data_IF_665087226024
#
_entry.id   IF_665087226024
#
_cell.length_a   1.000
_cell.length_b   1.000
_cell.length_c   1.000
_cell.angle_alpha   90.00
_cell.angle_beta   90.00
_cell.angle_gamma   90.00
#
_symmetry.space_group_name_H-M   'P 1'
#
loop_
_entity.id
_entity.type
_entity.pdbx_description
1 polymer ?
#
# COMPACT_ATOMS: atom_id res chain seq x y z
N UNK A 1 8.17 -27.48 3.11
CA UNK A 1 7.38 -28.35 4.25
C UNK A 1 5.80 -28.10 3.02
N UNK A 2 5.13 -28.75 3.89
CA UNK A 2 3.46 -28.99 3.55
C UNK A 2 2.44 -27.80 3.75
N UNK A 3 2.91 -26.95 4.41
CA UNK A 3 2.23 -25.28 4.90
C UNK A 3 2.76 -24.19 3.50
N UNK A 4 3.40 -24.48 2.44
CA UNK A 4 4.23 -23.00 2.45
C UNK A 4 5.81 -23.60 2.06
N UNK A 5 6.23 -22.58 1.28
CA UNK A 5 7.44 -22.42 0.96
C UNK A 5 8.46 -21.18 1.54
N UNK A 6 9.75 -21.06 2.05
CA UNK A 6 11.01 -20.34 2.20
C UNK A 6 11.58 -19.62 1.35
N UNK A 7 11.59 -18.40 1.39
CA UNK A 7 13.19 -17.69 0.44
C UNK A 7 13.58 -16.58 1.66
N UNK A 8 14.53 -16.34 1.29
CA UNK A 8 15.70 -16.19 2.25
C UNK A 8 17.23 -16.48 2.93
N UNK A 9 17.20 -15.75 3.89
CA UNK A 9 18.95 -16.07 4.89
C UNK A 9 18.49 -17.29 5.49
N UNK A 10 19.41 -17.61 5.48
CA UNK A 10 18.79 -19.37 6.68
C UNK A 10 20.29 -19.46 7.94
N UNK A 11 20.06 -19.94 8.94
CA UNK A 11 21.33 -20.84 9.65
C UNK A 11 20.87 -21.92 10.16
N UNK A 12 22.17 -23.19 9.76
CA UNK A 12 21.71 -24.39 10.33
C UNK A 12 20.08 -24.94 9.98
N UNK A 13 19.61 -24.43 8.74
CA UNK A 13 18.52 -24.88 8.04
C UNK A 13 17.38 -24.55 8.57
N UNK A 14 17.49 -23.31 9.29
CA UNK A 14 16.13 -22.28 10.07
C UNK A 14 16.55 -21.02 9.36
N UNK A 15 15.09 -20.51 9.16
CA UNK A 15 14.96 -19.01 8.63
C UNK A 15 15.72 -18.35 9.37
N UNK A 16 16.64 -17.29 9.38
CA UNK A 16 17.64 -16.50 9.87
C UNK A 16 17.32 -14.97 9.14
N UNK A 17 17.86 -14.04 9.62
CA UNK A 17 17.85 -12.89 9.32
C UNK A 17 16.67 -12.29 8.64
N UNK A 18 17.10 -11.71 6.72
CA UNK A 18 16.10 -11.19 5.99
C UNK A 18 15.20 -12.59 5.34
N UNK A 19 13.66 -12.66 5.13
CA UNK A 19 13.12 -13.95 4.37
C UNK A 19 11.69 -13.40 3.78
N UNK A 20 11.14 -13.96 3.12
CA UNK A 20 9.92 -14.29 3.04
C UNK A 20 9.58 -15.59 3.13
N UNK A 21 8.13 -15.65 3.14
CA UNK A 21 7.38 -16.93 3.23
C UNK A 21 6.05 -16.77 2.94
N UNK A 22 5.71 -17.95 2.31
CA UNK A 22 4.67 -18.26 1.11
C UNK A 22 4.02 -19.15 1.41
N UNK A 23 2.63 -19.40 2.17
CA UNK A 23 1.63 -20.14 2.72
C UNK A 23 1.01 -20.90 1.12
N UNK A 24 0.60 -21.92 1.54
CA UNK A 24 -0.08 -22.43 0.64
C UNK A 24 -1.35 -21.84 0.12
N UNK A 25 -2.25 -21.54 1.93
CA UNK A 25 -3.07 -20.82 1.65
C UNK A 25 -3.81 -19.39 1.62
N UNK A 26 -2.48 -18.81 0.64
CA UNK A 26 -2.28 -17.60 0.33
C UNK A 26 -2.19 -16.66 0.91
N UNK A 27 -1.34 -16.80 2.52
CA UNK A 27 -0.67 -16.55 2.85
C UNK A 27 0.79 -15.99 2.99
N UNK A 28 1.21 -14.84 3.59
CA UNK A 28 2.59 -14.01 2.99
C UNK A 28 3.30 -13.49 3.95
N UNK A 29 4.60 -13.83 4.25
CA UNK A 29 4.94 -13.12 5.26
C UNK A 29 6.63 -12.40 4.64
N UNK A 30 6.69 -11.31 4.89
CA UNK A 30 8.04 -10.56 4.07
C UNK A 30 8.65 -9.85 5.90
N UNK A 31 9.75 -10.29 6.19
CA UNK A 31 10.42 -9.26 6.92
C UNK A 31 11.53 -10.33 7.88
N UNK A 32 12.01 -9.80 9.32
CA UNK A 32 12.60 -10.41 9.85
C UNK A 32 12.43 -11.85 10.44
N UNK A 33 13.31 -13.33 10.78
CA UNK A 33 13.34 -14.58 11.22
C UNK A 33 14.27 -14.78 12.34
N UNK A 34 14.52 -15.12 13.16
CA UNK A 34 15.32 -15.90 14.41
C UNK A 34 14.74 -17.08 14.89
N UNK A 35 16.00 -17.92 14.33
CA UNK A 35 15.71 -19.87 14.74
C UNK A 35 13.89 -20.30 13.74
N UNK A 36 13.89 -19.97 12.81
CA UNK A 36 12.93 -20.77 11.82
C UNK A 36 11.64 -19.62 12.26
N UNK A 37 11.70 -18.88 13.39
CA UNK A 37 10.19 -17.53 14.00
C UNK A 37 10.24 -16.58 13.08
N UNK A 38 9.08 -15.80 12.96
CA UNK A 38 8.98 -14.78 12.81
C UNK A 38 9.65 -13.74 14.06
N UNK A 39 10.54 -12.79 14.04
CA UNK A 39 11.30 -12.59 14.88
C UNK A 39 12.09 -10.67 14.17
N UNK A 40 11.15 -9.51 14.86
CA UNK A 40 11.67 -8.24 14.28
C UNK A 40 11.18 -7.82 13.42
N UNK A 41 11.00 -6.72 12.64
CA UNK A 41 9.90 -6.20 11.84
C UNK A 41 9.69 -7.01 10.44
N UNK A 42 8.63 -6.96 10.44
CA UNK A 42 7.93 -7.75 9.13
C UNK A 42 6.35 -7.27 8.89
N UNK A 43 5.68 -7.73 7.73
CA UNK A 43 4.73 -7.93 7.29
C UNK A 43 3.64 -9.34 7.03
N UNK A 44 3.34 -9.08 7.46
CA UNK A 44 2.20 -10.30 7.32
C UNK A 44 0.41 -10.48 6.68
N UNK A 45 0.49 -10.79 5.39
CA UNK A 45 -0.78 -11.16 4.45
C UNK A 45 -1.20 -12.09 4.69
N UNK A 46 -2.61 -12.35 5.35
CA UNK A 46 -3.36 -13.30 5.04
C UNK A 46 -4.97 -13.13 4.50
N UNK A 47 -5.60 -13.68 4.08
CA UNK A 47 -6.49 -14.18 3.30
C UNK A 47 -7.90 -13.87 4.23
N UNK A 48 -8.60 -13.20 4.36
CA UNK A 48 -9.92 -13.12 5.30
C UNK A 48 -9.33 -12.36 6.93
N UNK A 49 -7.94 -12.15 6.74
CA UNK A 49 -6.94 -11.05 8.46
C UNK A 49 -6.80 -9.82 7.97
N UNK A 50 -6.62 -9.00 8.81
CA UNK A 50 -5.73 -7.50 9.01
C UNK A 50 -4.67 -7.78 8.23
N UNK A 51 -3.95 -7.14 7.42
CA UNK A 51 -2.91 -6.58 7.35
C UNK A 51 -2.00 -6.23 8.40
N UNK A 52 -1.20 -7.44 9.12
CA UNK A 52 -0.23 -7.15 10.42
C UNK A 52 1.34 -6.48 9.97
N UNK A 53 1.79 -5.43 10.27
CA UNK A 53 3.10 -4.86 10.47
C UNK A 53 3.26 -4.06 11.26
N UNK A 54 4.55 -4.73 11.44
CA UNK A 54 4.94 -4.21 12.75
C UNK A 54 6.14 -5.03 13.34
N UNK A 55 6.31 -4.98 14.41
CA UNK A 55 7.04 -6.21 16.05
C UNK A 55 6.40 -7.59 15.77
N UNK A 56 7.60 -8.39 15.24
CA UNK A 56 7.01 -10.12 15.62
C UNK A 56 8.17 -9.95 16.85
N UNK A 57 7.48 -11.26 17.30
CA UNK A 57 8.42 -12.03 18.34
C UNK A 57 7.85 -13.28 19.01
N UNK A 58 8.62 -14.36 18.00
CA UNK A 58 8.17 -15.86 18.10
C UNK A 58 6.96 -16.19 17.62
N UNK A 59 6.55 -15.76 16.25
CA UNK A 59 5.34 -15.86 15.57
C UNK A 59 4.34 -14.83 16.17
N UNK A 60 4.48 -13.94 17.31
CA UNK A 60 3.81 -13.69 17.59
C UNK A 60 3.47 -11.98 17.34
N UNK A 61 2.41 -11.12 17.07
CA UNK A 61 2.38 -9.97 16.46
C UNK A 61 2.32 -9.00 17.38
N UNK A 62 3.43 -8.23 17.66
CA UNK A 62 3.72 -6.99 19.22
C UNK A 62 3.11 -5.66 18.65
N UNK A 63 2.39 -5.66 17.75
CA UNK A 63 1.92 -4.35 17.27
C UNK A 63 2.78 -3.65 16.55
N UNK A 64 2.30 -2.21 16.46
CA UNK A 64 2.82 -1.30 15.54
C UNK A 64 4.03 -0.35 16.22
N UNK A 65 5.03 -0.38 15.43
CA UNK A 65 6.18 0.75 16.24
C UNK A 65 6.53 2.02 15.15
N UNK A 66 7.13 2.60 15.88
CA UNK A 66 7.20 3.73 15.12
C UNK A 66 9.37 4.53 15.29
N UNK A 67 9.82 4.03 14.52
CA UNK A 67 11.17 4.44 14.05
C UNK A 67 11.50 4.61 12.66
N UNK A 68 12.39 5.92 12.48
CA UNK A 68 12.97 6.07 10.89
C UNK A 68 14.48 4.94 10.59
N UNK A 69 14.26 4.41 10.61
CA UNK A 69 15.86 3.20 10.53
C UNK A 69 15.44 2.42 9.09
N UNK A 70 16.89 2.35 9.16
CA UNK A 70 16.66 1.19 7.77
C UNK A 70 16.46 0.03 7.69
N UNK A 71 15.74 -0.60 9.27
CA UNK A 71 14.92 -1.61 9.39
C UNK A 71 13.60 -1.67 8.80
N UNK A 72 12.91 -0.49 8.55
CA UNK A 72 11.89 -0.17 8.76
C UNK A 72 11.62 -0.99 6.51
N UNK A 73 10.20 -1.15 6.36
CA UNK A 73 10.04 -1.25 5.13
C UNK A 73 9.53 -0.51 4.32
N UNK A 74 10.62 0.18 3.42
CA UNK A 74 9.47 1.33 2.73
C UNK A 74 9.41 1.27 1.37
N UNK A 75 8.28 1.61 0.55
CA UNK A 75 7.81 1.60 -0.53
C UNK A 75 6.93 2.98 -1.18
N UNK A 76 6.78 2.74 -2.25
CA UNK A 76 6.24 3.70 -3.08
C UNK A 76 4.76 3.50 -3.45
N UNK A 77 4.03 4.58 -4.03
CA UNK A 77 3.39 4.13 -5.04
C UNK A 77 3.17 5.42 -6.42
N UNK A 78 2.75 4.32 -7.62
CA UNK A 78 2.94 5.07 -8.82
C UNK A 78 1.57 5.23 -9.61
N UNK A 79 1.40 5.67 -10.30
CA UNK A 79 0.52 6.27 -11.75
C UNK A 79 0.96 6.54 -13.00
N UNK A 80 0.37 7.05 -14.03
CA UNK A 80 0.99 7.68 -15.18
C UNK A 80 2.01 8.77 -14.74
N UNK A 81 1.86 9.63 -13.94
CA UNK A 81 2.55 10.67 -13.34
C UNK A 81 3.92 10.15 -13.38
N UNK A 82 4.89 9.13 -12.88
CA UNK A 82 5.87 8.83 -12.85
C UNK A 82 6.61 8.74 -14.53
N UNK A 83 5.99 8.20 -15.60
CA UNK A 83 5.65 7.97 -17.13
C UNK A 83 5.71 9.44 -17.80
N UNK A 84 4.52 10.06 -17.22
CA UNK A 84 4.20 11.36 -18.15
C UNK A 84 4.57 12.38 -17.41
N UNK A 85 5.27 13.47 -18.10
CA UNK A 85 5.05 14.88 -17.97
C UNK A 85 5.01 16.00 -19.09
N UNK A 86 3.85 16.13 -19.19
CA UNK A 86 3.56 16.92 -20.43
C UNK A 86 3.61 16.06 -21.39
N UNK A 87 4.11 16.28 -22.52
CA UNK A 87 4.44 15.21 -23.76
C UNK A 87 5.24 14.65 -23.95
N UNK A 88 6.19 14.97 -22.54
CA UNK A 88 7.82 13.62 -22.20
C UNK A 88 6.99 12.32 -21.83
N UNK A 89 8.08 11.34 -22.14
CA UNK A 89 7.71 10.51 -21.47
C UNK A 89 9.28 9.83 -21.15
N UNK A 90 8.86 8.76 -19.70
CA UNK A 90 10.18 8.51 -19.42
C UNK A 90 9.55 6.71 -19.14
N UNK A 91 10.65 6.08 -19.01
CA UNK A 91 10.63 4.86 -18.42
C UNK A 91 11.12 4.60 -17.16
N UNK A 92 10.35 3.77 -16.31
CA UNK A 92 11.44 3.49 -15.22
C UNK A 92 11.99 2.16 -14.82
N UNK A 93 13.23 2.51 -14.63
CA UNK A 93 14.42 1.43 -14.57
C UNK A 93 14.69 0.97 -12.96
N UNK A 94 13.26 -0.09 -13.19
CA UNK A 94 13.22 -1.02 -12.31
C UNK A 94 14.34 -1.74 -11.51
N UNK A 95 15.03 -2.23 -12.17
CA UNK A 95 16.48 -2.94 -11.58
C UNK A 95 17.49 -1.94 -11.00
N UNK A 96 17.19 -0.67 -10.96
CA UNK A 96 18.13 0.16 -10.20
C UNK A 96 17.40 0.92 -9.02
N UNK A 97 16.13 0.47 -8.67
CA UNK A 97 15.04 1.21 -7.86
C UNK A 97 16.11 1.09 -6.45
N UNK A 98 16.24 2.56 -5.95
CA UNK A 98 16.50 3.02 -4.55
C UNK A 98 16.11 4.04 -3.74
N UNK A 99 15.26 4.29 -3.39
CA UNK A 99 14.82 5.14 -2.16
C UNK A 99 16.11 6.05 -1.89
N UNK A 100 16.61 7.54 -2.90
CA UNK A 100 17.41 8.06 -2.07
C UNK A 100 17.00 9.22 -0.84
N UNK A 101 15.53 9.55 -1.31
CA UNK A 101 15.73 10.88 -0.90
C UNK A 101 14.23 10.70 -0.19
N UNK A 102 13.51 10.61 1.31
CA UNK A 102 12.61 10.33 2.31
C UNK A 102 11.50 11.45 2.03
N UNK A 103 11.98 12.76 0.92
CA UNK A 103 11.56 13.93 0.75
C UNK A 103 11.02 14.92 1.80
N UNK A 104 10.15 15.61 1.78
CA UNK A 104 9.89 17.04 2.45
C UNK A 104 8.89 16.39 4.24
N UNK A 105 9.89 15.59 5.49
CA UNK A 105 9.23 15.16 6.26
C UNK A 105 8.30 15.76 7.36
N UNK A 106 8.43 16.85 7.05
CA UNK A 106 7.55 18.05 8.04
C UNK A 106 7.93 19.89 7.85
N UNK A 107 7.29 20.12 8.33
CA UNK A 107 6.70 21.83 7.91
C UNK A 107 8.54 22.34 8.28
N UNK A 108 9.12 21.57 8.65
CA UNK A 108 10.46 22.48 8.81
C UNK A 108 11.17 21.95 7.97
N UNK A 109 10.64 21.44 6.41
CA UNK A 109 11.48 21.35 5.24
C UNK A 109 13.11 20.36 6.08
N UNK A 110 12.66 19.21 6.51
CA UNK A 110 13.49 18.22 7.06
C UNK A 110 13.84 17.36 6.23
N UNK A 111 14.90 17.65 5.17
CA UNK A 111 14.71 16.45 4.30
C UNK A 111 16.03 14.99 4.74
N UNK A 112 15.29 14.05 4.34
CA UNK A 112 15.83 12.83 4.38
C UNK A 112 16.40 12.37 3.34
N UNK A 113 17.64 12.98 3.77
CA UNK A 113 18.78 11.78 2.48
C UNK A 113 19.00 10.26 2.70
N UNK A 114 18.72 9.06 2.16
CA UNK A 114 18.72 7.73 2.85
C UNK A 114 19.52 6.84 1.52
N UNK A 115 20.03 5.64 1.51
CA UNK A 115 19.86 4.62 0.88
C UNK A 115 19.15 3.59 1.22
N UNK A 116 17.25 3.62 0.97
CA UNK A 116 16.78 2.36 0.90
C UNK A 116 16.12 1.39 -0.07
N UNK A 117 16.00 0.07 -0.30
CA UNK A 117 15.40 -0.81 -1.13
C UNK A 117 13.99 -0.32 -1.12
N UNK A 118 13.41 -0.26 -1.87
CA UNK A 118 12.02 -0.22 -2.63
C UNK A 118 11.15 -2.18 -2.27
N UNK A 119 11.16 -2.23 -0.86
CA UNK A 119 10.19 -3.34 -0.64
C UNK A 119 8.91 -3.62 -1.25
N UNK A 120 7.91 -2.70 -1.52
CA UNK A 120 6.79 -2.62 -1.82
C UNK A 120 6.32 -1.43 -2.95
N UNK A 121 5.50 -1.99 -3.85
CA UNK A 121 4.92 -0.77 -4.85
C UNK A 121 3.36 -0.73 -5.22
N UNK A 122 2.66 0.28 -4.59
CA UNK A 122 1.42 0.49 -5.29
C UNK A 122 1.64 0.77 -6.56
N UNK A 123 0.73 0.37 -7.21
CA UNK A 123 0.46 0.93 -8.73
C UNK A 123 -0.90 1.01 -9.12
N UNK A 124 -1.14 2.32 -9.72
CA UNK A 124 -2.84 2.80 -10.01
C UNK A 124 -3.21 2.10 -11.13
N UNK A 125 -4.16 1.39 -11.12
CA UNK A 125 -5.16 -0.05 -11.83
C UNK A 125 -5.84 1.28 -13.02
N UNK A 126 -7.23 1.90 -12.35
CA UNK A 126 -7.98 2.10 -13.01
C UNK A 126 -8.72 3.72 -12.31
N UNK A 127 -9.18 4.24 -12.41
CA UNK A 127 -10.07 5.67 -11.98
C UNK A 127 -11.45 5.50 -12.52
N UNK A 128 -12.29 5.63 -11.73
CA UNK A 128 -13.95 5.89 -12.13
C UNK A 128 -14.30 4.23 -12.53
N UNK A 129 -15.18 4.46 -13.92
CA UNK A 129 -15.58 3.47 -14.29
C UNK A 129 -14.90 3.54 -15.33
N UNK A 130 -14.30 4.21 -16.15
CA UNK A 130 -13.84 4.20 -17.66
C UNK A 130 -12.26 4.46 -17.74
N UNK A 131 -11.48 5.32 -17.03
CA UNK A 131 -9.80 5.45 -16.89
C UNK A 131 -9.10 4.61 -16.07
N UNK A 132 -8.38 3.60 -17.21
CA UNK A 132 -7.19 2.50 -17.46
C UNK A 132 -5.71 3.51 -17.24
N UNK A 133 -4.85 2.91 -16.42
CA UNK A 133 -3.49 3.16 -16.48
C UNK A 133 -2.83 2.64 -17.13
N UNK A 134 -2.95 2.72 -18.35
CA UNK A 134 -1.65 2.34 -19.43
C UNK A 134 -0.39 1.34 -19.44
N UNK A 135 -0.01 2.00 -18.05
CA UNK A 135 1.57 1.70 -17.57
C UNK A 135 1.05 0.92 -16.27
N UNK A 136 -0.09 -0.07 -15.82
CA UNK A 136 -0.42 -0.93 -14.90
C UNK A 136 0.39 -2.02 -15.27
N UNK A 137 0.08 -2.61 -16.70
CA UNK A 137 0.52 -3.71 -16.89
C UNK A 137 2.19 -4.39 -17.11
N UNK A 138 2.66 -3.01 -17.38
CA UNK A 138 4.10 -2.93 -17.44
C UNK A 138 4.74 -3.01 -16.27
N UNK A 139 4.20 -2.03 -15.15
CA UNK A 139 4.80 -2.16 -13.67
C UNK A 139 4.51 -2.80 -13.00
N UNK A 140 3.32 -3.65 -13.32
CA UNK A 140 2.81 -4.65 -12.78
C UNK A 140 3.94 -5.66 -12.50
N UNK A 141 4.37 -6.17 -13.94
CA UNK A 141 5.28 -7.46 -14.04
C UNK A 141 6.60 -6.60 -13.82
N UNK A 142 7.32 -5.66 -14.20
CA UNK A 142 8.53 -5.65 -14.02
C UNK A 142 8.81 -5.30 -12.36
N UNK A 143 7.68 -4.62 -11.26
CA UNK A 143 8.02 -4.81 -10.07
C UNK A 143 7.90 -6.58 -9.42
N UNK A 144 7.14 -7.48 -10.20
CA UNK A 144 7.69 -8.97 -9.95
C UNK A 144 8.82 -9.12 -10.27
N UNK A 145 9.32 -8.98 -11.52
CA UNK A 145 10.16 -9.65 -12.03
C UNK A 145 11.88 -9.49 -11.01
N UNK A 146 11.20 -8.18 -10.79
CA UNK A 146 12.35 -7.39 -9.52
C UNK A 146 12.37 -7.77 -7.91
N UNK A 147 11.58 -9.11 -7.59
CA UNK A 147 11.42 -9.22 -6.67
C UNK A 147 10.30 -8.11 -5.94
N UNK A 148 9.73 -6.96 -6.29
CA UNK A 148 9.15 -6.07 -5.26
C UNK A 148 7.61 -6.27 -5.24
N UNK A 149 7.30 -6.65 -3.73
CA UNK A 149 5.99 -6.50 -3.70
C UNK A 149 5.34 -5.38 -4.21
N UNK A 150 3.45 -6.29 -4.86
CA UNK A 150 3.11 -5.10 -5.65
C UNK A 150 1.49 -5.54 -5.05
N UNK A 151 0.98 -4.04 -5.10
CA UNK A 151 -0.19 -3.65 -4.76
C UNK A 151 -1.30 -2.98 -5.89
N UNK A 152 -2.09 -3.30 -5.86
CA UNK A 152 -2.91 -2.48 -6.99
C UNK A 152 -3.90 -1.20 -6.21
N UNK A 153 -4.07 -0.63 -7.50
CA UNK A 153 -5.48 0.30 -6.20
C UNK A 153 -6.35 0.88 -7.61
N UNK A 154 -7.35 1.04 -6.80
CA UNK A 154 -8.28 2.46 -7.74
C UNK A 154 -8.65 3.75 -6.93
N UNK A 155 -8.45 4.73 -7.91
CA UNK A 155 -8.62 5.86 -7.30
C UNK A 155 -10.26 6.56 -7.66
N UNK A 156 -11.05 6.58 -6.86
CA UNK A 156 -12.44 6.24 -6.65
C UNK A 156 -13.34 8.07 -7.13
N UNK A 157 -14.05 8.03 -7.38
CA UNK A 157 -14.85 8.72 -8.68
C UNK A 157 -16.42 9.44 -8.16
N UNK A 158 -16.49 10.30 -7.50
CA UNK A 158 -17.84 10.47 -7.13
C UNK A 158 -18.91 10.60 -8.05
N UNK A 159 -18.63 9.88 -9.27
CA UNK A 159 -19.56 10.84 -10.53
C UNK A 159 -19.97 9.17 -10.45
N UNK A 160 -19.79 8.28 -10.64
CA UNK A 160 -19.90 6.61 -10.64
C UNK A 160 -20.36 5.69 -9.34
N UNK A 161 -21.08 4.99 -9.67
CA UNK A 161 -21.28 4.18 -8.53
C UNK A 161 -20.69 3.27 -8.06
N UNK A 162 -20.00 2.83 -6.84
CA UNK A 162 -19.07 1.94 -6.24
C UNK A 162 -19.54 0.50 -6.81
N UNK A 163 -20.58 0.58 -6.88
CA UNK A 163 -20.85 -1.26 -7.95
C UNK A 163 -19.86 -1.32 -9.23
N UNK A 164 -20.00 -0.60 -10.32
CA UNK A 164 -19.34 0.08 -11.47
C UNK A 164 -18.21 -0.26 -11.28
N UNK A 165 -17.73 0.77 -10.28
CA UNK A 165 -15.96 1.23 -10.15
C UNK A 165 -15.28 -0.33 -9.89
N UNK A 166 -15.98 -0.56 -8.73
CA UNK A 166 -15.55 -1.82 -7.92
C UNK A 166 -15.51 -3.10 -9.42
N UNK A 167 -16.59 -3.07 -10.45
CA UNK A 167 -16.32 -3.88 -10.85
C UNK A 167 -15.29 -3.61 -12.26
N UNK A 168 -15.54 -2.66 -12.87
CA UNK A 168 -14.14 -2.45 -13.50
C UNK A 168 -12.59 -2.62 -13.17
N UNK A 169 -12.65 -1.82 -11.58
CA UNK A 169 -11.04 -2.19 -10.94
C UNK A 169 -10.77 -3.53 -11.05
N UNK A 170 -11.74 -4.63 -11.07
CA UNK A 170 -11.39 -6.66 -10.56
C UNK A 170 -11.30 -7.16 -12.50
N UNK A 171 -12.29 -6.02 -13.32
CA UNK A 171 -12.04 -6.16 -14.80
C UNK A 171 -10.59 -6.45 -15.40
N UNK A 172 -10.09 -5.36 -14.26
CA UNK A 172 -8.48 -4.63 -15.20
C UNK A 172 -7.31 -5.18 -14.33
N UNK A 173 -7.41 -5.22 -12.69
CA UNK A 173 -6.60 -5.42 -11.96
C UNK A 173 -6.25 -6.99 -11.60
N UNK A 174 -4.93 -6.93 -11.71
CA UNK A 174 -4.20 -8.62 -11.55
C UNK A 174 -3.77 -8.71 -9.90
N UNK A 175 -3.96 -10.09 -9.72
CA UNK A 175 -3.94 -10.48 -8.40
C UNK A 175 -3.12 -11.63 -8.27
N UNK A 176 -2.21 -11.78 -8.07
CA UNK A 176 -1.59 -13.23 -7.96
C UNK A 176 -1.34 -13.77 -6.50
N UNK A 177 -0.84 -14.94 -5.90
CA UNK A 177 -0.65 -15.54 -4.93
C UNK A 177 0.63 -13.90 -4.22
N UNK A 178 0.81 -14.01 -2.72
CA UNK A 178 1.92 -12.95 -2.45
C UNK A 178 1.93 -11.45 -2.80
N UNK A 179 1.15 -11.22 -3.51
CA UNK A 179 0.34 -9.48 -4.17
C UNK A 179 -0.19 -8.90 -2.57
N UNK A 180 -0.04 -7.57 -2.53
CA UNK A 180 -0.61 -6.61 -1.46
C UNK A 180 -2.06 -6.86 -1.57
N UNK A 181 -2.93 -6.50 -0.64
CA UNK A 181 -4.10 -6.12 -0.50
C UNK A 181 -4.17 -5.20 -1.42
N UNK A 182 -5.72 -5.09 -2.09
CA UNK A 182 -5.97 -3.88 -3.22
C UNK A 182 -6.57 -2.69 -2.32
N UNK A 183 -6.14 -1.70 -3.04
CA UNK A 183 -6.54 -0.04 -2.04
C UNK A 183 -7.58 0.50 -2.99
N UNK A 184 -8.73 0.98 -2.05
CA UNK A 184 -9.35 2.17 -2.60
C UNK A 184 -8.73 3.49 -2.28
N UNK A 185 -8.66 4.34 -2.95
CA UNK A 185 -7.85 5.39 -3.05
C UNK A 185 -9.24 6.47 -2.86
N UNK A 186 -9.82 7.36 -1.77
CA UNK A 186 -11.11 8.23 -1.72
C UNK A 186 -10.44 9.69 -1.55
N UNK A 187 -10.19 10.43 -2.37
CA UNK A 187 -9.70 11.99 -2.02
C UNK A 187 -11.04 12.95 -2.44
N UNK A 188 -12.31 12.67 -2.87
CA UNK A 188 -13.12 13.57 -2.68
C UNK A 188 -13.11 15.42 -2.53
N UNK A 189 -12.94 16.05 -2.91
CA UNK A 189 -13.35 17.52 -2.54
C UNK A 189 -14.78 17.60 -1.73
N UNK A 190 -14.59 18.86 -0.82
CA UNK A 190 -16.13 18.67 0.08
C UNK A 190 -17.16 19.14 -1.52
N UNK A 191 -17.09 20.07 -2.20
CA UNK A 191 -17.71 20.14 -3.28
C UNK A 191 -18.27 19.26 -4.08
N UNK A 192 -17.59 18.07 -4.32
CA UNK A 192 -17.57 16.68 -5.19
C UNK A 192 -18.93 15.98 -4.20
N UNK A 193 -18.24 15.79 -2.56
CA UNK A 193 -19.06 15.16 -1.81
C UNK A 193 -20.51 15.52 -1.88
N UNK A 194 -20.70 17.14 -1.40
CA UNK A 194 -22.05 17.72 -1.51
C UNK A 194 -22.52 17.21 -2.70
N UNK A 195 -22.37 17.55 -4.36
CA UNK A 195 -22.81 17.21 -5.16
C UNK A 195 -22.96 15.56 -5.48
N UNK A 196 -22.42 14.61 -4.95
CA UNK A 196 -23.00 13.90 -5.04
C UNK A 196 -24.40 13.29 -4.02
N UNK A 197 -24.76 14.63 -3.23
CA UNK A 197 -25.58 13.81 -2.45
C UNK A 197 -25.17 13.65 -0.45
N UNK A 198 -24.12 14.35 -0.43
CA UNK A 198 -23.48 13.84 0.98
C UNK A 198 -22.63 13.07 1.38
N UNK A 199 -22.35 12.91 2.19
CA UNK A 199 -20.86 12.18 3.24
C UNK A 199 -22.03 10.55 3.13
N UNK A 200 -22.75 10.39 3.37
CA UNK A 200 -23.84 9.01 3.61
C UNK A 200 -23.81 8.40 2.32
N UNK A 201 -23.98 8.97 1.19
CA UNK A 201 -23.84 8.53 -0.02
C UNK A 201 -22.62 7.86 -0.51
N UNK A 202 -21.71 9.48 -0.32
CA UNK A 202 -20.45 8.53 -0.85
C UNK A 202 -19.96 7.20 0.39
N UNK A 203 -20.53 7.16 1.69
CA UNK A 203 -19.59 6.06 2.00
C UNK A 203 -20.31 4.62 1.98
N UNK A 204 -21.97 4.89 1.86
CA UNK A 204 -22.76 4.15 0.89
C UNK A 204 -21.86 3.50 -0.20
N UNK A 205 -21.26 4.15 -1.59
CA UNK A 205 -20.59 4.07 -2.49
C UNK A 205 -19.54 2.80 -2.35
N UNK A 206 -18.37 3.59 -1.21
CA UNK A 206 -17.54 3.24 -0.75
C UNK A 206 -17.31 1.83 -0.05
N UNK A 207 -18.45 1.26 0.59
CA UNK A 207 -18.91 -0.11 1.35
C UNK A 207 -19.29 -0.63 0.26
N UNK A 208 -19.92 -0.70 -0.81
CA UNK A 208 -19.88 -1.33 -2.07
C UNK A 208 -18.63 -1.51 -2.44
N UNK A 209 -18.05 -0.79 -2.54
CA UNK A 209 -16.78 -0.63 -3.32
C UNK A 209 -15.76 -2.11 -2.61
N UNK A 210 -15.59 -1.99 -1.33
CA UNK A 210 -14.81 -2.27 -0.49
C UNK A 210 -15.13 -3.84 0.00
N UNK A 211 -16.47 -3.93 -0.09
CA UNK A 211 -17.60 -5.02 -0.09
C UNK A 211 -17.44 -6.28 -1.27
N UNK A 212 -17.34 -5.65 -2.44
CA UNK A 212 -17.15 -6.43 -3.77
C UNK A 212 -15.91 -6.83 -4.08
N UNK A 213 -15.01 -6.11 -3.74
CA UNK A 213 -13.33 -5.85 -3.93
C UNK A 213 -12.84 -7.65 -2.83
N UNK A 214 -13.30 -7.17 -1.77
CA UNK A 214 -12.93 -8.02 -0.59
C UNK A 214 -13.50 -9.42 -0.97
N UNK A 215 -14.87 -9.97 -1.40
CA UNK A 215 -15.87 -11.10 -2.07
C UNK A 215 -14.84 -11.38 -2.97
N UNK A 216 -14.46 -10.60 -3.91
CA UNK A 216 -13.62 -11.74 -5.13
C UNK A 216 -12.34 -11.46 -4.65
N UNK A 217 -11.49 -10.94 -3.92
CA UNK A 217 -10.11 -11.67 -3.67
C UNK A 217 -9.65 -12.36 -2.28
N UNK A 218 -10.48 -12.16 -1.70
CA UNK A 218 -10.32 -12.71 -0.17
C UNK A 218 -9.51 -11.83 0.44
N UNK A 219 -9.07 -11.10 0.52
CA UNK A 219 -8.27 -9.91 1.26
C UNK A 219 -8.95 -8.83 0.90
N UNK A 220 -9.36 -8.69 2.18
CA UNK A 220 -9.62 -7.63 3.10
C UNK A 220 -9.13 -5.99 2.65
N UNK A 221 -9.61 -5.00 1.33
CA UNK A 221 -8.68 -3.92 0.96
C UNK A 221 -8.48 -3.19 1.97
N UNK A 222 -7.44 -2.22 1.82
CA UNK A 222 -6.82 -1.25 2.48
C UNK A 222 -7.61 0.33 1.72
N UNK A 223 -8.24 1.28 2.97
CA UNK A 223 -8.39 2.84 2.19
C UNK A 223 -7.87 3.47 2.44
N UNK A 224 -7.42 3.86 1.49
CA UNK A 224 -6.79 5.31 1.28
C UNK A 224 -7.28 6.70 1.46
N UNK A 225 -6.74 7.55 2.66
CA UNK A 225 -7.48 8.98 2.75
C UNK A 225 -6.56 9.68 3.27
N UNK A 226 -6.58 11.25 2.94
CA UNK A 226 -5.75 12.48 3.96
C UNK A 226 -6.67 12.49 5.18
N UNK A 227 -5.06 12.84 5.83
CA UNK A 227 -5.64 13.08 7.09
C UNK A 227 -6.81 13.98 7.31
N UNK A 228 -7.06 15.39 6.37
CA UNK A 228 -8.16 16.01 6.91
C UNK A 228 -9.24 15.21 6.43
N UNK A 229 -9.48 14.32 5.33
CA UNK A 229 -10.47 13.91 5.38
C UNK A 229 -11.13 12.67 6.73
N UNK A 230 -10.17 11.81 6.62
CA UNK A 230 -9.89 11.45 7.81
C UNK A 230 -10.80 11.91 9.31
N UNK A 231 -10.40 13.14 9.49
CA UNK A 231 -10.41 14.04 10.62
C UNK A 231 -12.59 14.71 10.87
N UNK A 232 -12.44 15.02 9.15
CA UNK A 232 -13.49 15.34 8.78
C UNK A 232 -14.57 14.40 9.01
N UNK A 233 -14.76 13.35 7.56
CA UNK A 233 -15.75 12.61 7.47
C UNK A 233 -15.68 11.13 7.95
N UNK A 234 -14.78 10.31 8.70
CA UNK A 234 -14.26 9.16 9.05
C UNK A 234 -15.31 8.82 10.46
N UNK A 235 -15.57 9.95 11.14
CA UNK A 235 -16.80 10.03 12.39
C UNK A 235 -17.71 9.50 11.81
N UNK A 236 -18.78 9.89 10.80
CA UNK A 236 -19.63 9.67 10.20
C UNK A 236 -19.42 8.03 9.65
N UNK A 237 -18.56 7.41 9.84
CA UNK A 237 -18.37 6.38 9.29
C UNK A 237 -17.86 5.46 9.70
N UNK A 238 -17.81 5.47 11.38
CA UNK A 238 -17.01 4.75 12.11
C UNK A 238 -16.52 3.13 11.53
N UNK A 239 -17.51 2.42 10.98
CA UNK A 239 -17.39 1.29 10.48
C UNK A 239 -16.15 0.62 9.82
N UNK A 240 -16.33 1.85 8.64
CA UNK A 240 -14.83 1.74 7.89
C UNK A 240 -13.79 1.76 8.31
N UNK A 241 -13.34 2.43 9.82
CA UNK A 241 -12.39 2.21 10.59
C UNK A 241 -12.21 0.55 11.25
N UNK A 242 -13.60 0.45 11.99
CA UNK A 242 -12.94 -0.73 12.44
C UNK A 242 -13.18 -1.95 11.67
N UNK A 243 -13.56 -2.00 10.39
CA UNK A 243 -13.42 -3.49 9.47
C UNK A 243 -12.54 -3.12 9.04
N UNK A 244 -11.91 -2.13 8.02
CA UNK A 244 -10.80 -1.64 7.09
C UNK A 244 -9.43 -1.49 8.17
N UNK A 245 -8.16 -1.48 7.22
CA UNK A 245 -7.00 -0.75 7.40
C UNK A 245 -7.28 0.30 6.83
N UNK A 246 -6.07 1.15 7.58
CA UNK A 246 -6.28 2.94 6.71
C UNK A 246 -4.81 2.57 6.29
N UNK A 247 -4.57 3.55 5.17
CA UNK A 247 -3.24 3.89 4.63
C UNK A 247 -3.66 5.45 4.73
N UNK A 248 -3.27 6.72 5.21
CA UNK A 248 -3.11 7.92 5.83
C UNK A 248 -1.71 8.65 4.91
N UNK A 249 -2.06 9.49 3.96
CA UNK A 249 -1.52 10.84 3.83
C UNK A 249 -1.17 11.27 4.60
N UNK A 250 0.03 11.65 5.19
CA UNK A 250 0.08 12.65 6.29
C UNK A 250 2.09 13.17 6.25
N UNK A 251 2.04 14.41 5.74
CA UNK A 251 3.24 14.56 5.48
C UNK A 251 3.56 14.75 7.25
N UNK A 252 4.80 14.27 7.48
CA UNK A 252 5.54 14.79 8.43
C UNK A 252 5.90 13.22 9.52
N UNK A 253 6.06 13.95 10.76
CA UNK A 253 6.73 13.05 12.09
C UNK A 253 5.30 12.32 12.82
N UNK A 254 4.18 12.92 12.62
CA UNK A 254 3.39 12.64 13.78
C UNK A 254 2.76 11.06 13.09
N UNK A 255 2.75 10.19 14.12
CA UNK A 255 1.29 8.82 13.45
C UNK A 255 0.52 9.60 13.55
N UNK A 256 -0.31 9.40 12.53
CA UNK A 256 -2.39 9.20 13.06
C UNK A 256 -2.78 8.32 13.77
N UNK A 257 -3.84 9.24 13.85
CA UNK A 257 -4.93 7.89 14.86
C UNK A 257 -5.60 7.04 14.18
N UNK A 258 -5.52 6.41 13.76
CA UNK A 258 -5.99 5.32 13.20
C UNK A 258 -5.22 3.94 13.27
N UNK A 259 -6.00 2.22 12.99
CA UNK A 259 -5.08 1.35 12.53
C UNK A 259 -4.34 1.14 11.21
N UNK A 260 -3.64 1.66 11.36
CA UNK A 260 -2.72 2.02 10.07
C UNK A 260 -1.86 0.84 9.20
N UNK A 261 -2.65 0.48 8.02
CA UNK A 261 -1.60 -0.48 6.78
C UNK A 261 -0.45 0.56 7.07
N UNK A 262 -0.38 1.62 6.50
CA UNK A 262 0.94 2.69 5.69
C UNK A 262 0.50 3.86 6.50
N UNK A 263 1.74 4.36 5.94
CA UNK A 263 2.14 5.94 6.71
C UNK A 263 2.68 6.27 5.31
N UNK A 264 1.88 7.40 4.37
CA UNK A 264 2.85 8.42 3.16
C UNK A 264 3.38 9.24 3.89
N UNK A 265 4.78 8.86 3.94
CA UNK A 265 5.46 10.25 4.64
C UNK A 265 5.80 11.30 3.91
N UNK A 266 5.72 11.68 2.45
CA UNK A 266 5.96 12.18 1.55
C UNK A 266 5.71 12.34 0.30
N UNK A 267 4.88 13.36 -0.61
CA UNK A 267 4.57 13.35 -2.05
C UNK A 267 6.19 13.72 -2.91
N UNK A 268 7.23 14.12 -2.02
CA UNK A 268 8.13 14.63 -3.02
C UNK A 268 9.57 13.98 -2.84
N UNK A 269 9.74 12.07 -2.25
CA UNK A 269 10.31 11.54 -2.29
C UNK A 269 11.78 11.44 -3.84
N UNK A 270 12.55 10.95 -3.69
CA UNK A 270 13.34 10.69 -5.16
C UNK A 270 13.67 9.32 -4.91
N UNK A 271 13.77 8.65 -6.10
CA UNK A 271 13.83 6.83 -6.34
C UNK A 271 15.01 7.18 -7.55
N UNK A 272 16.07 6.55 -6.99
CA UNK A 272 16.87 6.04 -8.35
C UNK A 272 15.97 5.14 -9.40
N UNK A 273 16.46 5.52 -10.47
CA UNK A 273 15.52 4.88 -11.60
C UNK A 273 14.22 5.26 -12.16
N UNK A 274 13.64 6.22 -11.33
CA UNK A 274 12.09 6.84 -11.50
C UNK A 274 12.38 8.50 -12.22
N UNK A 275 11.87 9.09 -13.02
CA UNK A 275 12.25 10.51 -13.18
C UNK A 275 10.95 10.97 -12.22
N UNK A 276 11.76 12.43 -11.39
CA UNK A 276 10.56 13.45 -10.75
C UNK A 276 11.01 12.92 -9.34
N UNK A 277 9.36 13.35 -8.82
CA UNK A 277 8.91 12.99 -7.26
C UNK A 277 8.31 12.11 -7.36
N UNK A 278 8.22 11.27 -5.88
CA UNK A 278 7.95 9.53 -5.99
C UNK A 278 7.19 9.46 -4.49
N UNK A 279 6.03 9.61 -4.59
CA UNK A 279 5.05 9.50 -3.23
C UNK A 279 5.69 8.31 -1.84
N UNK A 280 6.80 8.28 -1.32
CA UNK A 280 7.40 7.69 -0.74
C UNK A 280 6.57 7.28 0.97
N UNK A 281 6.28 6.17 1.16
CA UNK A 281 5.55 5.52 1.95
C UNK A 281 6.26 4.18 2.95
N UNK A 282 5.74 4.33 4.36
CA UNK A 282 6.42 3.52 5.49
C UNK A 282 5.04 2.20 5.67
N UNK A 283 5.66 0.67 6.07
CA UNK A 283 4.78 -0.01 6.91
C UNK A 283 4.62 0.58 7.96
N UNK A 284 3.35 1.00 8.46
CA UNK A 284 3.49 1.47 9.64
C UNK A 284 4.04 0.92 10.76
N UNK A 285 4.78 0.71 11.63
CA UNK A 285 5.28 0.21 12.59
C UNK A 285 5.19 0.74 14.34
#
# INVERSE_FOLDING_TARGET
DSAGYYVGEQRRGKAEGYGQYYGNDGSFYDGHWQDGKRNGFGINVAPHDFLKVGEWKNNVFKGERLTYNADRIYGIDLSKHQHEKGEQRYSIAWSKLRITHLGTLSSKKVEGIVDYPVSFAYVKVTEGRTLLNNYYYSDYLAAHQQGIRVGSYHFFSTLSSGYMQANFFLKKARFRKGDLPPVLDVEPTDAQIHAMGGAEVLFKQVRIWMSMVFKHTGHRPILYISQSFANRYMPLAPDLGDNYLVWIARYGEYKPNFKLAYWQLSPDGKVRGIHGDVDINVFNG
#
